data_IF_295464970041
#
_entry.id   IF_295464970041
#
_cell.length_a   1.000
_cell.length_b   1.000
_cell.length_c   1.000
_cell.angle_alpha   90.00
_cell.angle_beta   90.00
_cell.angle_gamma   90.00
#
_symmetry.space_group_name_H-M   'P 1'
#
loop_
_entity.id
_entity.type
_entity.pdbx_description
1 polymer ?
#
# COMPACT_ATOMS: atom_id res chain seq x y z
N UNK A 1 19.52 -1.49 -13.58
CA UNK A 1 18.98 -0.17 -13.73
C UNK A 1 18.15 0.03 -14.03
N UNK A 2 17.14 -0.23 -13.39
CA UNK A 2 15.18 0.63 -13.43
C UNK A 2 15.17 1.97 -13.98
N UNK A 3 14.41 2.04 -14.84
CA UNK A 3 14.27 3.27 -15.65
C UNK A 3 13.24 4.26 -14.35
N UNK A 4 14.16 5.34 -14.26
CA UNK A 4 13.29 6.40 -13.38
C UNK A 4 11.59 6.16 -13.94
N UNK A 5 11.19 7.03 -12.91
CA UNK A 5 9.61 6.72 -12.94
C UNK A 5 9.23 7.86 -13.88
N UNK A 6 8.23 7.71 -14.68
CA UNK A 6 7.75 8.91 -15.20
C UNK A 6 6.76 9.63 -14.44
N UNK A 7 7.47 11.59 -15.48
CA UNK A 7 6.90 12.60 -14.34
C UNK A 7 5.93 12.26 -13.97
N UNK A 8 4.51 12.13 -14.76
CA UNK A 8 3.21 11.56 -14.35
C UNK A 8 3.22 11.28 -13.07
N UNK A 9 3.72 10.17 -12.67
CA UNK A 9 3.68 9.82 -11.08
C UNK A 9 4.39 10.39 -9.81
N UNK A 10 5.23 10.94 -10.51
CA UNK A 10 6.03 11.85 -9.49
C UNK A 10 4.58 13.24 -9.27
N UNK A 11 4.59 13.70 -9.88
CA UNK A 11 3.15 14.29 -10.12
C UNK A 11 2.57 14.25 -8.81
N UNK A 12 1.31 12.93 -9.85
CA UNK A 12 0.40 12.23 -8.86
C UNK A 12 1.43 12.08 -7.43
N UNK A 13 2.06 11.49 -6.60
CA UNK A 13 2.60 11.24 -5.79
C UNK A 13 2.17 12.97 -4.94
N UNK A 14 3.27 13.40 -5.48
CA UNK A 14 3.09 15.05 -4.91
C UNK A 14 2.05 15.41 -4.50
N UNK A 15 0.91 15.60 -5.68
CA UNK A 15 -0.48 15.82 -5.37
C UNK A 15 -1.10 15.01 -4.02
N UNK A 16 -0.76 13.97 -3.95
CA UNK A 16 -1.67 13.26 -2.92
C UNK A 16 -0.88 13.93 -1.63
N UNK A 17 0.28 13.72 -1.74
CA UNK A 17 1.49 13.96 0.00
C UNK A 17 1.02 15.68 0.13
N UNK A 18 0.77 17.16 -0.67
CA UNK A 18 0.31 17.92 -0.53
C UNK A 18 -1.27 17.83 0.05
N UNK A 19 -2.18 16.79 -0.28
CA UNK A 19 -3.95 16.63 -0.04
C UNK A 19 -3.52 15.51 1.45
N UNK A 20 -2.73 14.89 1.85
CA UNK A 20 -2.37 14.77 2.96
C UNK A 20 -2.01 15.11 3.71
N UNK A 21 -0.90 16.17 3.99
CA UNK A 21 -0.69 17.21 4.71
C UNK A 21 -1.60 18.22 5.22
N UNK A 22 -2.62 18.80 4.17
CA UNK A 22 -3.61 19.47 4.49
C UNK A 22 -4.91 18.60 5.09
N UNK A 23 -5.19 16.96 5.26
CA UNK A 23 -6.10 16.73 5.77
C UNK A 23 -5.75 16.22 7.23
N UNK A 24 -4.62 16.25 7.41
CA UNK A 24 -3.75 15.81 8.61
C UNK A 24 -2.40 16.39 9.20
N UNK A 25 -2.67 17.84 9.53
CA UNK A 25 -1.30 18.57 9.42
C UNK A 25 -0.16 18.28 10.60
N UNK A 26 -0.81 17.67 11.69
CA UNK A 26 -0.01 17.05 12.67
C UNK A 26 1.27 15.70 12.70
N UNK A 27 0.92 15.48 11.37
CA UNK A 27 1.52 14.08 10.44
C UNK A 27 2.62 14.55 9.10
N UNK A 28 4.34 14.67 8.90
CA UNK A 28 5.04 14.62 8.43
C UNK A 28 4.94 13.40 7.43
N UNK A 29 4.38 13.87 6.20
CA UNK A 29 4.62 12.92 5.27
C UNK A 29 5.83 13.25 4.22
N UNK A 30 6.47 11.82 3.99
CA UNK A 30 7.21 11.89 2.99
C UNK A 30 7.04 10.44 1.93
N UNK A 31 7.18 10.45 1.04
CA UNK A 31 7.16 9.81 0.14
C UNK A 31 8.59 9.27 -0.55
N UNK A 32 8.60 8.19 -0.25
CA UNK A 32 10.23 6.96 -0.40
C UNK A 32 10.06 6.44 -1.60
N UNK A 33 10.29 7.64 -2.65
CA UNK A 33 10.82 6.30 -4.51
C UNK A 33 11.70 5.61 -4.34
N UNK A 34 12.02 4.81 -3.65
CA UNK A 34 12.91 4.09 -3.48
C UNK A 34 13.17 2.91 -4.72
N UNK A 35 13.27 2.96 -5.57
CA UNK A 35 12.88 1.73 -6.97
C UNK A 35 12.24 1.62 -7.31
N UNK A 36 12.00 0.36 -8.40
CA UNK A 36 10.71 0.16 -9.14
C UNK A 36 9.52 -0.91 -8.21
N UNK A 37 9.71 -0.31 -7.14
CA UNK A 37 8.93 -1.03 -5.61
C UNK A 37 7.58 -0.50 -5.37
N UNK A 38 6.66 -0.95 -4.74
CA UNK A 38 5.14 -0.84 -3.99
C UNK A 38 5.79 -1.09 -2.74
N UNK A 39 5.11 0.06 -1.82
CA UNK A 39 5.41 -0.60 -0.28
C UNK A 39 4.32 -0.46 0.52
N UNK A 40 3.62 -0.83 1.31
CA UNK A 40 2.96 -0.42 2.22
C UNK A 40 3.61 0.00 3.97
N UNK A 41 3.73 1.15 4.16
CA UNK A 41 4.10 1.47 5.76
C UNK A 41 3.05 2.33 6.51
N UNK A 42 3.38 1.99 8.26
CA UNK A 42 2.64 2.66 9.07
C UNK A 42 3.32 3.23 9.73
N UNK A 43 2.71 4.85 9.82
CA UNK A 43 2.79 5.81 10.86
C UNK A 43 1.72 5.78 12.21
N UNK A 44 2.65 6.51 13.24
CA UNK A 44 2.06 6.32 14.31
C UNK A 44 2.13 7.96 15.13
N UNK A 45 1.32 8.45 15.75
CA UNK A 45 1.68 9.41 16.78
C UNK A 45 3.12 8.92 17.24
N UNK A 46 4.48 9.95 17.65
CA UNK A 46 6.06 9.80 17.84
C UNK A 46 5.41 9.41 19.58
N UNK A 47 5.92 8.17 20.01
CA UNK A 47 5.88 7.83 21.28
C UNK A 47 7.28 7.41 21.73
N UNK A 48 8.04 7.89 23.15
CA UNK A 48 9.07 8.00 23.28
C UNK A 48 8.94 6.35 23.65
N UNK A 49 10.06 5.25 23.15
CA UNK A 49 10.29 4.14 23.34
C UNK A 49 9.34 3.17 22.29
N UNK A 50 8.67 3.86 21.26
CA UNK A 50 7.72 2.67 20.86
C UNK A 50 8.66 2.70 19.39
N UNK A 51 8.79 1.67 18.88
CA UNK A 51 9.10 1.27 17.34
C UNK A 51 8.37 1.16 16.46
N UNK A 52 8.60 2.43 15.19
CA UNK A 52 7.85 3.08 14.50
C UNK A 52 8.27 2.40 12.99
N UNK A 53 7.34 1.74 13.06
CA UNK A 53 6.67 1.55 11.49
C UNK A 53 6.54 0.02 10.65
N UNK A 54 5.91 -0.75 10.77
CA UNK A 54 6.18 -1.85 9.87
C UNK A 54 5.82 -1.25 7.98
N UNK A 55 7.10 -1.61 7.60
CA UNK A 55 6.78 -1.31 6.42
C UNK A 55 6.77 -2.66 5.85
N UNK A 56 6.23 -3.23 4.84
CA UNK A 56 5.40 -4.32 4.13
C UNK A 56 5.79 -4.28 2.45
N UNK A 57 6.91 -5.07 1.59
CA UNK A 57 6.43 -4.28 0.63
C UNK A 57 5.80 -5.12 -0.21
N UNK A 58 4.71 -4.41 -1.01
CA UNK A 58 3.81 -5.18 -1.56
C UNK A 58 3.99 -5.21 -3.03
N UNK A 59 4.52 -4.97 -3.99
CA UNK A 59 5.11 -5.42 -5.12
C UNK A 59 6.36 -4.67 -6.18
N UNK A 60 7.12 -5.72 -7.40
CA UNK A 60 7.21 -4.79 -7.52
C UNK A 60 6.65 -3.79 -8.73
N UNK A 61 6.69 -2.38 -9.36
CA UNK A 61 6.14 -1.63 -10.00
C UNK A 61 5.64 -2.60 -11.17
N UNK A 62 6.25 -3.14 -12.00
CA UNK A 62 6.39 -4.38 -12.73
C UNK A 62 4.70 -4.77 -12.94
N UNK A 63 5.15 -5.74 -11.24
CA UNK A 63 4.07 -6.86 -11.35
C UNK A 63 3.11 -5.24 -10.53
N UNK A 64 2.58 -4.01 -10.12
CA UNK A 64 2.07 -3.70 -9.54
C UNK A 64 1.44 -3.48 -11.24
N UNK A 65 1.89 -2.83 -12.23
CA UNK A 65 1.25 -2.52 -13.29
C UNK A 65 0.58 -3.40 -13.99
N UNK A 66 1.61 -4.27 -14.29
CA UNK A 66 1.09 -5.93 -14.44
C UNK A 66 -0.52 -6.31 -14.19
N UNK A 67 -0.66 -6.63 -13.03
CA UNK A 67 -1.54 -7.01 -12.00
C UNK A 67 -2.25 -6.64 -10.92
N UNK A 68 -2.15 -5.57 -9.91
CA UNK A 68 -2.34 -4.86 -9.26
C UNK A 68 -3.41 -4.27 -9.82
N UNK A 69 -2.52 -2.85 -10.52
CA UNK A 69 -3.17 -1.49 -10.90
C UNK A 69 -4.64 -2.06 -11.86
N UNK A 70 -5.04 -3.13 -12.71
CA UNK A 70 -6.15 -3.67 -13.51
C UNK A 70 -6.85 -4.33 -12.55
N UNK A 71 -6.32 -5.13 -11.41
CA UNK A 71 -7.11 -5.80 -10.76
C UNK A 71 -7.91 -4.66 -9.52
N UNK A 72 -7.26 -3.65 -9.19
CA UNK A 72 -8.02 -2.78 -8.40
C UNK A 72 -8.87 -2.13 -9.51
N UNK A 73 -8.95 -1.48 -10.68
CA UNK A 73 -9.40 -0.92 -11.42
C UNK A 73 -10.84 -2.23 -11.42
N UNK A 74 -10.97 -3.16 -11.77
CA UNK A 74 -11.62 -4.24 -12.13
C UNK A 74 -12.50 -4.11 -10.74
N UNK A 75 -11.79 -4.93 -9.59
CA UNK A 75 -12.30 -4.83 -8.78
C UNK A 75 -13.30 -3.40 -7.65
N UNK A 76 -12.68 -2.35 -7.70
CA UNK A 76 -12.98 -1.38 -7.50
C UNK A 76 -12.13 -0.77 -6.15
N UNK A 77 -11.15 -1.47 -6.16
CA UNK A 77 -10.14 -1.66 -4.72
C UNK A 77 -10.00 -0.01 -4.24
N UNK A 78 -9.94 0.22 -2.92
CA UNK A 78 -10.12 1.46 -2.69
C UNK A 78 -8.61 1.93 -1.63
N UNK A 79 -8.30 1.04 -0.94
CA UNK A 79 -7.64 1.00 0.05
C UNK A 79 -6.06 0.69 -0.10
N UNK A 80 -6.22 0.27 -1.60
CA UNK A 80 -4.35 -0.27 -2.01
C UNK A 80 -4.27 0.37 -3.01
N UNK A 81 -4.92 1.48 -3.66
CA UNK A 81 -4.72 2.89 -4.63
C UNK A 81 -3.58 3.29 -4.37
N UNK A 82 -2.08 3.21 -4.93
CA UNK A 82 -1.64 4.35 -4.69
C UNK A 82 -0.93 5.37 -5.78
N UNK A 83 -1.04 6.62 -4.28
CA UNK A 83 -1.17 6.83 -3.80
C UNK A 83 -2.28 6.58 -2.65
N UNK A 84 -2.43 6.26 -1.81
CA UNK A 84 -3.35 6.58 -0.66
C UNK A 84 -2.82 6.33 0.92
N UNK A 85 -3.84 6.49 1.81
CA UNK A 85 -4.11 5.97 3.54
C UNK A 85 -4.81 5.57 3.96
N UNK A 86 -4.59 5.25 5.15
CA UNK A 86 -6.54 4.79 6.06
C UNK A 86 -5.67 4.51 7.50
N UNK A 87 -6.94 5.11 7.83
CA UNK A 87 -6.70 4.83 9.58
C UNK A 87 -7.44 3.39 10.04
N UNK A 88 -7.88 3.22 11.25
CA UNK A 88 -8.39 1.80 11.24
C UNK A 88 -9.45 1.27 10.90
N UNK A 89 -10.17 2.67 11.33
CA UNK A 89 -11.87 2.60 10.34
C UNK A 89 -11.91 1.80 9.30
N UNK A 90 -11.16 1.56 8.01
CA UNK A 90 -10.86 0.90 6.82
C UNK A 90 -10.26 -0.69 7.09
N UNK A 91 -9.48 -1.04 8.18
CA UNK A 91 -8.85 -2.47 8.27
C UNK A 91 -9.85 -3.49 7.72
N UNK A 92 -11.23 -3.23 8.97
CA UNK A 92 -12.32 -5.00 7.78
C UNK A 92 -12.45 -4.18 6.35
N UNK A 93 -12.54 -3.39 5.75
CA UNK A 93 -12.41 -2.85 4.52
C UNK A 93 -11.15 -3.17 3.50
N UNK A 94 -9.85 -3.16 3.80
CA UNK A 94 -8.71 -3.07 3.38
C UNK A 94 -8.83 -4.78 3.57
N UNK A 95 -9.00 -5.73 4.33
CA UNK A 95 -8.74 -7.45 4.44
C UNK A 95 -9.51 -7.67 3.30
N UNK A 96 -10.92 -7.46 3.46
CA UNK A 96 -11.56 -7.73 2.30
C UNK A 96 -10.87 -7.41 0.52
N UNK A 97 -10.74 -6.34 0.84
CA UNK A 97 -9.82 -6.20 0.01
C UNK A 97 -8.79 -6.87 -0.82
N UNK A 98 -7.98 -7.35 0.08
CA UNK A 98 -7.13 -8.73 -0.08
C UNK A 98 -7.55 -9.45 -0.46
N UNK A 99 -8.46 -10.53 0.68
CA UNK A 99 -9.26 -11.26 -0.25
C UNK A 99 -10.11 -11.69 -1.47
N UNK A 100 -10.29 -10.11 -2.51
CA UNK A 100 -10.82 -10.12 -3.76
C UNK A 100 -9.94 -9.95 -4.83
N UNK A 101 -8.44 -9.91 -4.29
CA UNK A 101 -7.34 -9.85 -5.10
C UNK A 101 -6.89 -10.80 -5.13
N UNK A 102 -6.44 -11.63 -4.01
CA UNK A 102 -6.09 -13.36 -3.88
C UNK A 102 -6.94 -14.02 -4.98
N UNK A 103 -8.27 -13.68 -4.87
CA UNK A 103 -9.46 -14.51 -5.79
C UNK A 103 -9.17 -14.11 -7.82
N UNK A 104 -8.63 -12.87 -7.66
CA UNK A 104 -8.21 -12.35 -8.92
C UNK A 104 -6.81 -12.67 -9.06
N UNK A 105 -6.50 -13.03 -8.63
CA UNK A 105 -5.13 -13.19 -8.97
C UNK A 105 -4.99 -15.08 -9.08
N UNK A 106 -5.98 -15.65 -8.07
CA UNK A 106 -5.65 -17.30 -8.76
C UNK A 106 -6.38 -17.37 -10.11
N UNK A 107 -7.20 -16.27 -10.64
CA UNK A 107 -8.07 -16.51 -11.74
C UNK A 107 -7.08 -16.11 -13.47
N UNK A 108 -6.31 -14.96 -12.96
CA UNK A 108 -5.97 -14.16 -14.09
C UNK A 108 -4.87 -14.44 -13.79
N UNK A 109 -3.48 -14.81 -12.97
CA UNK A 109 -1.75 -14.68 -12.96
C UNK A 109 -1.50 -16.21 -12.77
N UNK A 110 -0.66 -16.29 -13.73
CA UNK A 110 -0.09 -17.87 -13.28
C UNK A 110 1.21 -17.72 -13.33
N UNK A 111 2.04 -18.90 -12.70
CA UNK A 111 3.64 -18.86 -12.50
C UNK A 111 3.93 -18.23 -11.16
N UNK A 112 5.75 -18.15 -11.38
CA UNK A 112 6.47 -17.17 -10.20
C UNK A 112 5.43 -16.15 -9.97
N UNK A 113 4.59 -15.07 -10.94
CA UNK A 113 4.06 -14.02 -10.57
C UNK A 113 3.13 -14.67 -9.75
N UNK A 114 2.14 -15.39 -9.89
CA UNK A 114 1.06 -15.61 -9.24
C UNK A 114 1.52 -16.03 -8.00
N UNK A 115 2.57 -16.52 -7.57
CA UNK A 115 2.85 -17.45 -6.11
C UNK A 115 3.49 -16.06 -5.44
N UNK A 116 3.97 -14.81 -6.12
CA UNK A 116 4.65 -13.90 -5.63
C UNK A 116 3.76 -12.92 -4.96
N UNK A 117 2.58 -12.60 -5.73
CA UNK A 117 1.40 -11.81 -5.33
C UNK A 117 0.86 -12.57 -4.59
N UNK A 118 0.78 -13.68 -4.27
CA UNK A 118 -0.68 -14.42 -3.28
C UNK A 118 0.51 -14.26 -1.96
N UNK A 119 1.62 -14.51 -2.31
CA UNK A 119 2.87 -14.38 -0.82
C UNK A 119 2.30 -12.99 0.12
N UNK A 120 2.52 -12.13 -1.04
CA UNK A 120 2.40 -10.66 -0.25
C UNK A 120 1.22 -10.13 0.02
N UNK A 121 -0.31 -10.88 -0.36
CA UNK A 121 -1.64 -10.68 0.22
C UNK A 121 -1.52 -11.65 1.05
N UNK A 122 -0.87 -12.39 1.76
CA UNK A 122 -0.70 -13.53 3.13
C UNK A 122 0.04 -12.33 3.58
N UNK A 123 1.13 -11.55 3.44
CA UNK A 123 2.04 -11.17 4.51
C UNK A 123 0.98 -9.81 4.99
N UNK A 124 0.27 -9.28 3.97
CA UNK A 124 -0.50 -7.97 4.34
C UNK A 124 -1.58 -8.28 5.31
N UNK A 125 -2.74 -9.68 5.07
CA UNK A 125 -4.00 -9.82 5.66
C UNK A 125 -3.16 -10.62 7.05
N UNK A 126 -1.85 -11.11 7.65
CA UNK A 126 -1.12 -11.61 8.77
C UNK A 126 -0.85 -10.11 9.48
N UNK A 127 -0.29 -9.50 8.79
CA UNK A 127 0.62 -7.85 9.00
C UNK A 127 -0.47 -6.74 9.69
N UNK A 128 -1.32 -6.57 8.61
CA UNK A 128 -2.23 -5.41 8.80
C UNK A 128 -3.22 -5.80 10.27
N UNK A 129 -3.46 -6.42 11.02
CA UNK A 129 -3.84 -6.70 11.63
C UNK A 129 -3.38 -6.55 13.48
N UNK A 130 -2.05 -6.16 13.06
CA UNK A 130 -1.45 -6.16 14.31
C UNK A 130 -0.67 -5.01 14.43
N UNK A 131 -0.44 -4.19 12.83
CA UNK A 131 -0.31 -2.72 12.76
C UNK A 131 -1.00 -2.28 13.27
N UNK A 132 -2.77 -2.71 13.35
CA UNK A 132 -3.94 -1.54 13.20
C UNK A 132 -4.36 -2.11 15.13
N UNK A 133 -3.29 -2.26 16.09
CA UNK A 133 -3.54 -2.51 17.60
C UNK A 133 -4.24 -1.64 18.14
N UNK A 134 -2.91 -0.22 17.51
CA UNK A 134 -3.83 0.88 18.22
C UNK A 134 -5.11 2.00 17.03
N UNK A 135 -5.81 3.21 17.91
CA UNK A 135 -6.46 3.49 17.17
C UNK A 135 -6.09 5.04 16.14
N UNK A 136 -4.94 4.94 16.56
CA UNK A 136 -4.29 5.87 15.60
C UNK A 136 -3.73 5.70 14.69
N UNK A 137 -3.53 4.18 14.78
CA UNK A 137 -2.63 4.20 13.71
C UNK A 137 -3.05 4.38 12.15
N UNK A 138 -2.44 4.69 11.18
CA UNK A 138 -2.17 5.25 9.82
C UNK A 138 -1.27 4.63 8.71
N UNK A 139 -2.29 3.47 8.06
CA UNK A 139 -1.28 2.84 7.08
C UNK A 139 -1.26 3.88 6.08
N UNK A 140 -0.08 4.00 4.97
CA UNK A 140 0.48 4.56 4.08
C UNK A 140 0.31 3.46 2.78
N UNK A 141 0.10 3.70 1.59
CA UNK A 141 0.38 3.05 0.27
C UNK A 141 1.20 3.64 -0.57
N UNK A 142 2.33 3.70 -0.92
CA UNK A 142 3.06 4.54 -1.87
C UNK A 142 3.73 3.43 -2.87
#
# INVERSE_FOLDING_TARGET
MGKPFAPALREAVQAAMDRLSQEFPEYEFYAVLEGDKMSVSVSRDERPGEDFGLEIFVAFQSIYNQYWEPAIEELGIRCFIAPTCFGKDKLKQALRELGLMREWTNRNVTGKDRDEILMRIEGLEKGLPEAFDREDTILYVG
#
